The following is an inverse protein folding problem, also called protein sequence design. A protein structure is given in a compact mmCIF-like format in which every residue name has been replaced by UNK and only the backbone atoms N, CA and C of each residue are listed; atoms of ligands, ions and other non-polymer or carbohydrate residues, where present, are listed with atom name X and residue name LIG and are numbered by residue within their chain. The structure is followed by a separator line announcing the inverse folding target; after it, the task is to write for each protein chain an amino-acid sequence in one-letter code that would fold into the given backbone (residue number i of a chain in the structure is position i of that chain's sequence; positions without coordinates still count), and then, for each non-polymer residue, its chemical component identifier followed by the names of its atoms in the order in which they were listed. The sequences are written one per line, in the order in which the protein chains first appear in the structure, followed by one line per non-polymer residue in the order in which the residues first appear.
data_IF_101345903337
#
_entry.id   IF_101345903337
#
_cell.length_a   1.000
_cell.length_b   1.000
_cell.length_c   1.000
_cell.angle_alpha   90.00
_cell.angle_beta   90.00
_cell.angle_gamma   90.00
#
_symmetry.space_group_name_H-M   'P 1'
#
loop_
_entity.id
_entity.type
_entity.pdbx_description
1 polymer ?
#
# COMPACT_ATOMS: atom_id res chain seq x y z
N UNK A 1 0.73 -3.89 8.73
CA UNK A 1 0.62 -3.67 7.77
C UNK A 1 1.70 -3.36 6.33
N UNK A 2 1.57 -4.02 5.19
CA UNK A 2 2.48 -3.26 4.14
C UNK A 2 2.28 -2.47 2.96
N UNK A 3 2.80 -1.97 2.19
CA UNK A 3 3.23 -1.36 1.08
C UNK A 3 3.71 -1.95 0.01
N UNK A 4 3.02 -2.09 -1.30
CA UNK A 4 3.70 -2.58 -2.74
C UNK A 4 3.69 -1.79 -3.68
N UNK A 5 4.80 -1.58 -4.49
CA UNK A 5 4.61 -0.55 -6.06
C UNK A 5 5.07 -1.85 -6.55
N UNK A 6 3.11 -1.56 -7.61
CA UNK A 6 2.92 -2.36 -8.85
C UNK A 6 3.56 -1.34 -9.85
N UNK A 7 4.95 -2.16 -10.87
CA UNK A 7 5.50 -1.34 -11.83
C UNK A 7 4.03 -1.81 -12.81
N UNK A 8 3.59 -0.51 -13.66
CA UNK A 8 2.54 -1.52 -14.88
C UNK A 8 3.90 -1.51 -16.07
N UNK A 9 4.68 -0.81 -16.26
CA UNK A 9 6.10 -1.18 -17.60
C UNK A 9 6.09 -2.38 -17.75
N UNK A 10 5.79 -2.96 -18.48
CA UNK A 10 5.92 -4.16 -19.28
C UNK A 10 7.53 -4.54 -19.48
N UNK A 11 7.86 -5.69 -18.47
CA UNK A 11 9.06 -6.36 -18.84
C UNK A 11 9.60 -6.56 -19.54
N UNK A 12 10.54 -6.20 -20.18
CA UNK A 12 11.73 -6.76 -21.61
C UNK A 12 11.86 -8.16 -20.89
N UNK A 13 11.99 -8.98 -21.46
CA UNK A 13 12.24 -10.27 -21.46
C UNK A 13 13.85 -10.61 -22.20
N UNK A 14 14.28 -11.90 -21.75
CA UNK A 14 15.44 -12.39 -22.65
C UNK A 14 14.75 -12.54 -24.01
N UNK A 15 15.55 -11.99 -25.19
CA UNK A 15 15.03 -12.19 -26.43
C UNK A 15 16.92 -12.60 -27.32
N UNK A 16 16.32 -13.37 -27.76
CA UNK A 16 17.68 -14.00 -28.69
C UNK A 16 17.85 -13.41 -30.50
N UNK A 17 18.61 -11.77 -30.67
CA UNK A 17 18.19 -11.34 -32.02
C UNK A 17 19.28 -12.16 -32.97
N UNK A 18 19.38 -12.18 -34.10
CA UNK A 18 20.55 -12.36 -35.00
C UNK A 18 21.49 -11.66 -35.04
N UNK A 19 22.87 -11.66 -35.50
CA UNK A 19 24.04 -10.76 -35.03
C UNK A 19 23.94 -9.24 -36.23
N UNK A 20 23.79 -8.73 -36.27
CA UNK A 20 23.46 -7.22 -36.47
C UNK A 20 21.66 -6.97 -36.37
N UNK A 21 21.35 -7.02 -35.82
CA UNK A 21 20.09 -6.75 -35.61
C UNK A 21 19.94 -6.08 -33.82
N UNK A 22 19.25 -5.10 -34.04
CA UNK A 22 18.98 -4.55 -32.17
C UNK A 22 17.57 -4.27 -32.79
N UNK A 23 15.92 -4.66 -31.75
CA UNK A 23 15.15 -4.25 -30.91
C UNK A 23 15.18 -2.39 -30.67
N UNK A 24 14.25 -2.17 -31.23
CA UNK A 24 14.27 -0.98 -30.89
C UNK A 24 13.00 -0.70 -30.26
N UNK A 25 13.79 -0.86 -28.56
CA UNK A 25 12.74 -0.98 -27.39
C UNK A 25 12.24 0.73 -27.05
N UNK A 26 10.84 0.92 -27.55
CA UNK A 26 10.60 2.04 -27.21
C UNK A 26 10.38 2.02 -25.68
N UNK A 27 11.52 3.55 -25.36
CA UNK A 27 10.96 3.47 -23.82
C UNK A 27 9.26 3.96 -23.47
N UNK A 28 9.40 3.00 -22.45
CA UNK A 28 7.70 3.36 -22.09
C UNK A 28 7.51 4.95 -21.51
N UNK A 29 7.05 5.54 -21.63
CA UNK A 29 6.89 6.96 -21.40
C UNK A 29 6.52 6.48 -19.72
N UNK A 30 5.66 7.53 -19.32
CA UNK A 30 5.58 8.29 -17.66
C UNK A 30 5.67 6.98 -16.61
N UNK A 31 6.58 6.78 -15.72
CA UNK A 31 6.45 5.65 -15.13
C UNK A 31 4.59 5.67 -14.17
N UNK A 32 4.06 4.89 -14.92
CA UNK A 32 3.08 4.11 -13.85
C UNK A 32 2.88 3.13 -12.66
N UNK A 33 2.86 3.89 -11.74
CA UNK A 33 2.98 3.09 -10.66
C UNK A 33 1.33 2.84 -9.85
N UNK A 34 1.32 1.68 -9.90
CA UNK A 34 -0.10 1.81 -8.76
C UNK A 34 0.71 1.19 -7.64
N UNK A 35 0.02 1.54 -6.34
CA UNK A 35 0.35 1.49 -4.87
C UNK A 35 -0.77 0.69 -4.23
N UNK A 36 -0.17 -0.29 -3.54
CA UNK A 36 -1.48 -1.63 -2.94
C UNK A 36 -0.72 -1.18 -1.39
N UNK A 37 -1.98 -0.80 -0.76
CA UNK A 37 -1.41 -0.82 0.90
C UNK A 37 -2.80 -1.75 1.79
N UNK A 38 -1.98 -2.51 2.33
CA UNK A 38 -2.89 -4.06 2.90
C UNK A 38 -2.12 -4.07 3.98
N UNK A 39 -3.19 -5.07 4.85
CA UNK A 39 -3.20 -5.62 6.39
C UNK A 39 -3.48 -6.65 6.41
N UNK A 40 -3.31 -7.59 6.97
CA UNK A 40 -2.83 -9.10 7.42
C UNK A 40 -3.47 -9.19 8.59
N UNK A 41 -4.77 -9.40 9.03
CA UNK A 41 -4.66 -9.83 10.32
C UNK A 41 -3.70 -11.02 10.53
N UNK A 42 -3.44 -11.23 11.67
CA UNK A 42 -3.16 -12.75 12.11
C UNK A 42 -4.03 -13.67 12.14
N UNK A 43 -5.26 -13.25 12.95
CA UNK A 43 -6.10 -14.38 13.67
C UNK A 43 -7.28 -14.91 11.96
N UNK A 44 -7.15 -14.24 11.55
CA UNK A 44 -8.01 -14.50 10.16
C UNK A 44 -7.34 -14.67 9.22
N UNK A 45 -6.50 -14.82 9.10
CA UNK A 45 -5.14 -14.94 7.74
C UNK A 45 -5.68 -14.10 6.35
N UNK A 46 -6.69 -13.44 6.37
CA UNK A 46 -7.56 -12.93 5.38
C UNK A 46 -7.00 -11.42 4.97
N UNK A 47 -6.17 -10.96 3.91
CA UNK A 47 -5.90 -9.63 3.56
C UNK A 47 -7.00 -8.64 3.39
N UNK A 48 -6.88 -7.69 3.87
CA UNK A 48 -7.55 -6.61 3.72
C UNK A 48 -6.56 -5.62 2.73
N UNK A 49 -7.01 -5.33 1.57
CA UNK A 49 -6.07 -4.50 0.43
C UNK A 49 -6.93 -3.01 0.38
N UNK A 50 -6.39 -1.86 -0.44
CA UNK A 50 -6.87 -1.11 -1.05
C UNK A 50 -5.58 -0.95 -2.04
N UNK A 51 -6.25 -0.42 -3.53
CA UNK A 51 -5.21 0.53 -4.12
C UNK A 51 -5.51 1.69 -4.51
N UNK A 52 -4.79 2.28 -5.09
CA UNK A 52 -4.61 3.56 -5.80
C UNK A 52 -3.25 3.79 -6.61
N UNK A 53 -3.71 5.07 -7.06
CA UNK A 53 -1.98 6.00 -7.72
C UNK A 53 -1.42 6.61 -7.31
N UNK A 54 -1.48 7.09 -6.37
CA UNK A 54 -0.28 8.29 -5.32
C UNK A 54 -0.53 7.57 -4.01
N UNK A 55 0.95 7.45 -3.37
CA UNK A 55 1.28 7.06 -2.28
C UNK A 55 1.14 8.16 -1.26
N UNK A 56 -0.15 8.67 -0.97
CA UNK A 56 -0.74 9.77 -0.04
C UNK A 56 -1.20 9.28 1.33
N UNK A 57 -1.43 9.86 2.39
CA UNK A 57 -1.68 9.90 3.66
C UNK A 57 -3.17 9.54 3.31
N UNK A 58 -4.40 9.86 1.93
CA UNK A 58 -5.28 9.50 2.36
C UNK A 58 -5.81 8.43 2.01
N UNK A 59 -4.60 7.20 1.08
CA UNK A 59 -4.51 6.11 1.14
C UNK A 59 -4.58 4.90 2.44
N UNK A 60 -3.77 5.24 3.33
CA UNK A 60 -3.12 5.01 4.88
C UNK A 60 -4.97 5.28 5.42
N UNK A 61 -5.28 6.25 5.29
CA UNK A 61 -6.92 6.75 6.00
C UNK A 61 -8.05 5.81 5.10
N UNK A 62 -8.04 5.46 4.25
CA UNK A 62 -8.80 4.48 3.41
C UNK A 62 -8.73 3.53 4.00
N UNK A 63 -7.54 2.76 3.86
CA UNK A 63 -7.72 1.45 4.64
C UNK A 63 -8.04 1.28 6.66
N UNK A 64 -7.32 2.34 7.31
CA UNK A 64 -7.51 2.08 8.37
C UNK A 64 -9.70 2.17 8.50
N UNK A 65 -10.24 2.87 7.53
CA UNK A 65 -12.02 3.14 7.94
C UNK A 65 -12.29 1.30 7.32
N UNK A 66 -11.37 0.86 6.02
CA UNK A 66 -11.57 -0.87 5.58
C UNK A 66 -11.40 -1.68 6.64
N UNK A 67 -10.76 -1.68 7.85
CA UNK A 67 -10.31 -2.54 8.35
C UNK A 67 -11.09 -2.18 9.70
N UNK A 68 -11.89 -1.00 9.99
CA UNK A 68 -12.95 -0.42 11.03
C UNK A 68 -14.14 -1.33 10.84
N UNK A 69 -14.35 -1.32 9.57
CA UNK A 69 -15.92 -1.42 8.56
C UNK A 69 -16.29 -3.18 8.73
N UNK A 70 -14.34 -3.64 8.87
CA UNK A 70 -14.23 -5.37 8.68
C UNK A 70 -14.74 -5.87 10.13
N UNK A 71 -13.69 -5.48 11.25
CA UNK A 71 -13.73 -5.67 12.09
C UNK A 71 -14.34 -4.97 13.41
N UNK A 72 -15.67 -4.36 13.27
CA UNK A 72 -16.72 -4.03 13.70
C UNK A 72 -16.88 -3.87 14.97
N UNK A 73 -16.50 -5.14 15.18
CA UNK A 73 -16.83 -6.25 16.79
C UNK A 73 -15.24 -5.47 18.01
N UNK A 74 -14.25 -5.06 16.88
CA UNK A 74 -12.85 -4.98 17.88
C UNK A 74 -12.52 -3.61 17.93
N UNK A 75 -12.91 -3.30 20.04
CA UNK A 75 -12.52 -2.21 20.17
C UNK A 75 -11.45 -1.58 20.11
N UNK A 76 -9.96 -2.28 19.83
CA UNK A 76 -8.98 -1.95 19.92
C UNK A 76 -8.14 -2.94 18.38
N UNK A 77 -7.35 -2.01 17.92
CA UNK A 77 -6.25 -3.17 16.44
C UNK A 77 -5.05 -2.36 16.09
N UNK A 78 -4.55 -3.57 16.80
CA UNK A 78 -2.93 -3.34 16.26
C UNK A 78 -2.48 -3.50 15.52
N UNK A 79 -1.51 -2.34 14.97
CA UNK A 79 -1.80 -2.32 13.52
C UNK A 79 0.34 -2.24 13.62
N UNK A 80 1.02 -3.33 13.42
CA UNK A 80 2.61 -3.24 12.78
C UNK A 80 2.74 -2.34 11.49
N UNK A 81 3.48 -1.14 11.71
CA UNK A 81 3.53 -0.31 10.44
C UNK A 81 5.00 -0.28 10.45
N UNK A 82 5.62 0.60 9.53
CA UNK A 82 6.95 1.22 9.21
C UNK A 82 6.79 2.74 9.84
N UNK A 83 8.23 3.27 10.08
CA UNK A 83 8.13 4.89 10.11
C UNK A 83 8.25 6.00 9.02
N UNK A 84 6.72 5.54 8.21
CA UNK A 84 6.56 6.05 7.23
C UNK A 84 6.04 7.62 7.74
N UNK A 85 6.20 8.80 7.32
CA UNK A 85 5.41 10.58 7.91
C UNK A 85 4.01 10.43 7.44
N UNK A 86 3.69 9.46 6.68
CA UNK A 86 2.30 9.52 6.22
C UNK A 86 1.41 8.89 7.62
N UNK A 87 1.86 8.14 8.38
CA UNK A 87 1.44 7.78 9.63
C UNK A 87 0.61 8.89 10.89
N UNK A 88 1.83 9.98 10.61
CA UNK A 88 1.98 10.90 11.72
C UNK A 88 1.36 12.22 10.86
N UNK A 89 1.02 12.38 10.15
CA UNK A 89 0.13 13.43 8.94
C UNK A 89 -1.01 13.91 9.71
N UNK A 90 -1.38 14.86 9.96
CA UNK A 90 -2.76 15.88 10.75
C UNK A 90 -3.41 15.33 9.53
N UNK A 91 -3.63 14.87 8.35
CA UNK A 91 -5.11 14.11 8.06
C UNK A 91 -5.11 12.59 8.39
N UNK A 92 -4.04 11.91 8.68
CA UNK A 92 -4.26 10.70 9.69
C UNK A 92 -4.31 10.70 10.91
N UNK A 93 -4.25 11.61 11.88
CA UNK A 93 -4.46 12.02 13.08
C UNK A 93 -6.06 12.14 13.45
N UNK A 94 -6.54 13.04 12.72
CA UNK A 94 -8.16 13.28 12.44
C UNK A 94 -8.77 12.37 11.99
N UNK A 95 -8.73 11.42 10.99
CA UNK A 95 -9.41 10.36 10.61
C UNK A 95 -9.13 9.07 11.97
N UNK A 96 -7.86 8.71 12.59
CA UNK A 96 -7.86 7.84 13.58
C UNK A 96 -9.20 8.76 14.87
N UNK A 97 -8.73 9.87 15.61
CA UNK A 97 -9.99 10.70 16.23
C UNK A 97 -11.38 10.39 15.92
N UNK A 98 -11.34 10.80 14.31
CA UNK A 98 -13.30 9.96 13.83
C UNK A 98 -13.42 8.38 13.83
N UNK A 99 -12.68 7.75 13.93
CA UNK A 99 -12.34 6.51 13.86
C UNK A 99 -13.14 5.96 14.77
N UNK A 100 -13.30 6.57 16.42
CA UNK A 100 -13.48 6.21 17.54
C UNK A 100 -12.33 4.88 18.25
N UNK A 101 -12.14 4.46 17.54
CA UNK A 101 -10.82 3.08 17.71
C UNK A 101 -9.43 3.43 17.87
N UNK A 102 -9.10 2.66 19.33
CA UNK A 102 -7.74 3.04 19.39
C UNK A 102 -6.86 2.41 18.25
N UNK A 103 -6.38 3.04 17.60
CA UNK A 103 -5.45 2.05 16.88
C UNK A 103 -4.04 2.67 17.43
N UNK A 104 -3.10 0.89 17.67
CA UNK A 104 -2.07 1.71 18.19
C UNK A 104 -0.56 1.15 17.20
N UNK A 105 0.43 1.39 16.96
CA UNK A 105 1.21 1.38 16.41
C UNK A 105 1.95 0.61 17.26
N UNK A 106 2.32 -1.01 16.92
CA UNK A 106 3.92 -1.50 17.45
C UNK A 106 4.94 -1.06 16.38
N UNK A 107 5.89 -0.04 16.99
CA UNK A 107 7.08 -0.03 16.23
C UNK A 107 7.72 -1.34 15.95
N UNK A 108 8.76 -1.41 14.79
CA UNK A 108 9.63 -2.66 14.33
C UNK A 108 10.31 -1.26 13.81
N UNK A 109 11.72 -1.20 14.08
CA UNK A 109 13.17 -0.44 13.79
C UNK A 109 13.56 -1.37 12.78
#
# INVERSE_FOLDING_TARGET
MYKIDIHLNPKVGRDHCLPRQRWVIVTHGNNQKHYLDGALPVRTGRPTSVEGKSKDSAFYIRLLWRLANKDRRARRIHLILDNASVHFSKKTRLALAQLGRRFVPPYCP
#
